data_IF_385572219715
#
_entry.id   IF_385572219715
#
_cell.length_a   1.000
_cell.length_b   1.000
_cell.length_c   1.000
_cell.angle_alpha   90.00
_cell.angle_beta   90.00
_cell.angle_gamma   90.00
#
_symmetry.space_group_name_H-M   'P 1'
#
loop_
_entity.id
_entity.type
_entity.pdbx_description
1 polymer ?
#
# COMPACT_ATOMS: atom_id res chain seq x y z
N UNK A 1 76.34 -7.58 -18.51
CA UNK A 1 75.48 -6.88 -17.77
C UNK A 1 73.72 -7.90 -18.72
N UNK A 2 73.89 -8.27 -18.16
CA UNK A 2 72.39 -8.86 -18.35
C UNK A 2 70.87 -8.34 -17.78
N UNK A 3 70.22 -8.12 -18.67
CA UNK A 3 69.17 -6.97 -18.51
C UNK A 3 68.17 -8.45 -18.46
N UNK A 4 67.92 -8.97 -17.12
CA UNK A 4 66.55 -9.59 -16.89
C UNK A 4 65.58 -9.13 -16.70
N UNK A 5 64.12 -8.97 -18.56
CA UNK A 5 63.24 -8.25 -18.44
C UNK A 5 61.99 -9.33 -17.21
N UNK A 6 61.73 -8.65 -16.26
CA UNK A 6 60.99 -9.27 -15.28
C UNK A 6 59.74 -9.03 -16.20
N UNK A 7 58.76 -10.37 -16.74
CA UNK A 7 57.81 -10.17 -17.50
C UNK A 7 56.20 -10.48 -16.55
N UNK A 8 55.82 -9.07 -16.50
CA UNK A 8 54.83 -9.02 -15.42
C UNK A 8 53.72 -10.17 -15.88
N UNK A 9 53.74 -10.97 -15.55
CA UNK A 9 52.50 -12.38 -15.92
C UNK A 9 51.36 -11.88 -14.91
N UNK A 10 50.59 -11.51 -15.59
CA UNK A 10 49.03 -11.37 -14.69
C UNK A 10 48.26 -12.78 -13.59
N UNK A 11 47.85 -12.36 -12.94
CA UNK A 11 48.18 -13.80 -11.82
C UNK A 11 47.01 -14.61 -11.94
N UNK A 12 45.59 -14.28 -13.52
CA UNK A 12 44.52 -14.92 -13.74
C UNK A 12 45.39 -16.37 -14.74
N UNK A 13 44.47 -17.17 -14.54
CA UNK A 13 43.97 -17.77 -15.69
C UNK A 13 43.04 -17.48 -16.36
N UNK A 14 43.57 -17.79 -18.27
CA UNK A 14 42.28 -17.35 -19.51
C UNK A 14 41.29 -18.00 -19.01
N UNK A 15 40.12 -17.68 -18.86
CA UNK A 15 38.35 -17.83 -18.79
C UNK A 15 38.10 -18.04 -20.33
N UNK A 16 37.48 -19.50 -20.74
CA UNK A 16 37.01 -19.70 -21.94
C UNK A 16 35.90 -18.71 -22.09
N UNK A 17 35.61 -18.65 -23.60
CA UNK A 17 35.35 -17.45 -24.44
C UNK A 17 33.78 -17.44 -23.70
N UNK A 18 33.39 -18.84 -23.70
CA UNK A 18 32.49 -19.15 -23.28
C UNK A 18 31.30 -18.69 -22.10
N UNK A 19 32.78 -18.49 -20.69
CA UNK A 19 32.46 -18.27 -19.38
C UNK A 19 32.18 -16.63 -19.40
N UNK A 20 33.17 -15.91 -20.26
CA UNK A 20 33.04 -14.78 -20.07
C UNK A 20 31.71 -13.92 -21.26
N UNK A 21 31.39 -14.75 -21.81
CA UNK A 21 30.11 -14.14 -22.33
C UNK A 21 29.02 -14.38 -21.43
N UNK A 22 28.88 -15.47 -20.92
CA UNK A 22 27.55 -16.32 -20.18
C UNK A 22 27.74 -14.79 -18.97
N UNK A 23 29.18 -15.04 -18.42
CA UNK A 23 29.31 -13.85 -17.07
C UNK A 23 28.76 -12.83 -17.88
N UNK A 24 28.99 -11.82 -18.65
CA UNK A 24 28.68 -10.46 -19.21
C UNK A 24 26.80 -10.60 -19.38
N UNK A 25 26.41 -11.50 -19.96
CA UNK A 25 25.05 -11.50 -19.89
C UNK A 25 24.28 -11.99 -18.55
N UNK A 26 25.01 -12.30 -17.99
CA UNK A 26 23.92 -12.79 -16.42
C UNK A 26 23.98 -11.09 -15.63
N UNK A 27 25.70 -10.61 -15.26
CA UNK A 27 25.42 -9.29 -15.51
C UNK A 27 24.91 -8.17 -16.16
N UNK A 28 25.11 -8.04 -17.09
CA UNK A 28 24.22 -7.58 -17.91
C UNK A 28 22.95 -6.96 -17.88
N UNK A 29 22.16 -8.58 -17.42
CA UNK A 29 20.74 -8.87 -16.98
C UNK A 29 20.29 -8.43 -15.77
N UNK A 30 21.26 -8.74 -14.89
CA UNK A 30 20.94 -8.05 -13.36
C UNK A 30 21.23 -7.10 -13.07
N UNK A 31 22.02 -6.19 -13.74
CA UNK A 31 22.23 -4.83 -13.38
C UNK A 31 20.81 -3.98 -14.05
N UNK A 32 20.60 -4.64 -15.14
CA UNK A 32 19.00 -4.13 -16.07
C UNK A 32 17.97 -4.18 -14.88
N UNK A 33 17.98 -5.42 -14.11
CA UNK A 33 16.87 -5.23 -13.48
C UNK A 33 16.88 -4.86 -12.32
N UNK A 34 18.10 -4.41 -11.83
CA UNK A 34 18.65 -3.61 -10.51
C UNK A 34 18.22 -2.09 -11.04
N UNK A 35 18.09 -1.50 -12.19
CA UNK A 35 17.64 -0.53 -12.32
C UNK A 35 16.35 -0.17 -12.58
N UNK A 36 15.71 -1.17 -13.40
CA UNK A 36 14.31 -1.00 -13.45
C UNK A 36 13.63 -0.94 -12.18
N UNK A 37 14.16 -2.02 -11.24
CA UNK A 37 13.64 -2.08 -9.98
C UNK A 37 13.80 -0.68 -8.94
N UNK A 38 14.92 0.02 -9.01
CA UNK A 38 14.95 1.30 -8.30
C UNK A 38 14.41 2.04 -9.09
N UNK A 39 14.00 2.22 -10.52
CA UNK A 39 13.14 3.34 -11.35
C UNK A 39 11.65 3.09 -10.42
N UNK A 40 11.40 1.71 -10.62
CA UNK A 40 9.91 1.48 -9.82
C UNK A 40 10.16 2.42 -8.33
N UNK A 41 11.06 1.71 -7.54
CA UNK A 41 11.24 2.28 -6.22
C UNK A 41 11.06 4.32 -6.25
N UNK A 42 11.83 4.37 -6.95
CA UNK A 42 11.47 5.85 -7.24
C UNK A 42 10.12 6.73 -7.44
N UNK A 43 9.27 5.49 -8.49
CA UNK A 43 8.19 6.16 -8.90
C UNK A 43 7.27 6.14 -7.99
N UNK A 44 6.80 5.18 -6.86
CA UNK A 44 6.30 4.82 -6.26
C UNK A 44 6.53 5.73 -5.14
N UNK A 45 8.16 5.98 -4.39
CA UNK A 45 9.15 7.42 -3.60
C UNK A 45 7.71 8.64 -3.72
N UNK A 46 8.25 9.13 -5.00
CA UNK A 46 7.07 10.17 -5.73
C UNK A 46 5.43 10.37 -5.50
N UNK A 47 5.21 8.82 -6.02
CA UNK A 47 3.36 8.80 -5.56
C UNK A 47 3.61 9.09 -3.94
N UNK A 48 3.95 8.46 -2.92
CA UNK A 48 4.29 8.53 -1.34
C UNK A 48 4.31 10.32 -1.20
N UNK A 49 5.26 10.52 -1.85
CA UNK A 49 5.67 12.45 -1.08
C UNK A 49 3.91 12.84 -1.46
N UNK A 50 3.96 12.81 -3.29
CA UNK A 50 2.51 13.53 -3.53
C UNK A 50 1.31 13.15 -2.61
N UNK A 51 1.06 11.93 -2.04
CA UNK A 51 -0.06 11.76 -1.22
C UNK A 51 0.29 12.30 0.19
N UNK A 52 1.40 12.35 0.92
CA UNK A 52 1.54 13.18 1.51
C UNK A 52 1.36 14.43 1.71
N UNK A 53 1.70 15.36 0.57
CA UNK A 53 1.59 16.51 0.34
C UNK A 53 0.37 16.49 0.85
N UNK A 54 -0.89 16.07 -0.28
CA UNK A 54 -2.39 16.43 -0.45
C UNK A 54 -2.85 16.50 1.12
N UNK A 55 -2.09 15.52 2.36
CA UNK A 55 -2.86 15.26 3.44
C UNK A 55 -2.14 16.67 4.61
N UNK A 56 -0.99 17.24 3.74
CA UNK A 56 -0.70 18.84 4.47
C UNK A 56 -1.90 19.90 3.56
N UNK A 57 -2.44 19.55 2.81
CA UNK A 57 -3.14 20.64 2.68
C UNK A 57 -4.47 21.08 3.23
N UNK A 58 -4.16 22.82 3.34
CA UNK A 58 -5.71 23.01 4.55
C UNK A 58 -6.76 22.59 4.29
N UNK A 59 -7.68 21.74 5.47
CA UNK A 59 -8.68 21.41 5.46
C UNK A 59 -10.25 22.76 4.86
N UNK A 60 -10.63 21.94 4.27
CA UNK A 60 -11.45 22.82 3.45
C UNK A 60 -12.80 22.17 3.74
N UNK A 61 -14.17 22.78 3.33
CA UNK A 61 -15.30 22.30 3.24
C UNK A 61 -15.51 21.45 2.45
N UNK A 62 -16.46 20.56 2.43
CA UNK A 62 -16.42 19.33 1.22
C UNK A 62 -17.66 19.60 0.88
N UNK A 63 -17.45 19.84 -0.95
CA UNK A 63 -18.96 20.36 -1.83
C UNK A 63 -19.01 19.05 -2.67
N UNK A 64 -18.73 18.24 -2.35
CA UNK A 64 -18.82 16.74 -3.27
C UNK A 64 -17.99 16.53 -4.40
N UNK A 65 -16.51 17.04 -4.49
CA UNK A 65 -15.92 17.04 -5.41
C UNK A 65 -15.11 15.35 -5.23
N UNK A 66 -14.74 15.30 -6.39
CA UNK A 66 -14.50 13.78 -6.44
C UNK A 66 -13.24 13.40 -7.54
N UNK A 67 -12.60 12.90 -7.49
CA UNK A 67 -11.34 12.48 -8.48
C UNK A 67 -9.89 12.34 -7.99
N UNK A 68 -8.74 12.42 -8.52
CA UNK A 68 -7.40 12.24 -8.60
C UNK A 68 -6.92 13.59 -7.47
N UNK A 69 -7.27 15.08 -8.05
CA UNK A 69 -7.16 16.11 -6.77
C UNK A 69 -7.88 15.82 -5.84
N UNK A 70 -8.72 15.39 -5.52
CA UNK A 70 -9.43 15.29 -3.81
C UNK A 70 -9.02 14.10 -3.06
N UNK A 71 -8.25 12.73 -3.53
CA UNK A 71 -8.20 11.89 -2.70
C UNK A 71 -7.04 12.05 -1.45
N UNK A 72 -7.13 11.57 -0.81
CA UNK A 72 -6.65 11.51 0.30
C UNK A 72 -6.01 12.89 1.02
N UNK A 73 -7.06 14.00 0.49
CA UNK A 73 -7.13 15.17 1.34
C UNK A 73 -8.11 15.10 2.16
N UNK A 74 -7.98 16.02 3.09
CA UNK A 74 -8.97 16.13 4.59
C UNK A 74 -9.77 17.35 4.04
N UNK A 75 -10.86 16.98 4.30
CA UNK A 75 -12.55 17.50 4.46
C UNK A 75 -13.23 17.82 5.78
N UNK A 76 -13.67 18.98 5.99
CA UNK A 76 -15.16 19.12 6.72
C UNK A 76 -15.84 18.85 5.98
N UNK A 77 -16.94 17.79 6.94
CA UNK A 77 -18.17 17.53 6.35
C UNK A 77 -19.03 17.74 7.40
N UNK A 78 -20.17 17.89 7.16
CA UNK A 78 -21.55 17.81 8.22
C UNK A 78 -22.85 17.18 7.59
N UNK A 79 -23.15 16.37 8.30
CA UNK A 79 -24.39 15.89 8.14
C UNK A 79 -25.44 14.44 9.45
N UNK A 80 -26.06 14.39 9.05
CA UNK A 80 -26.44 13.32 9.94
C UNK A 80 -26.26 11.82 10.02
N UNK A 81 -26.11 10.77 10.68
CA UNK A 81 -25.47 9.33 10.18
C UNK A 81 -26.88 8.55 10.43
N UNK A 82 -26.91 7.59 9.19
CA UNK A 82 -27.68 7.02 8.68
C UNK A 82 -27.38 5.09 9.13
N UNK A 83 -27.98 4.70 10.34
CA UNK A 83 -27.15 3.95 11.11
C UNK A 83 -27.89 2.21 10.49
N UNK A 84 -29.02 2.61 9.78
CA UNK A 84 -29.57 1.63 8.86
C UNK A 84 -28.75 1.19 7.84
N UNK A 85 -27.96 1.72 7.61
CA UNK A 85 -26.84 1.46 6.35
C UNK A 85 -25.39 1.24 6.81
N UNK A 86 -25.15 0.89 8.38
CA UNK A 86 -24.16 0.63 8.69
C UNK A 86 -23.68 -0.78 8.47
N UNK A 87 -22.68 -1.23 8.37
CA UNK A 87 -22.13 -2.36 8.11
C UNK A 87 -20.38 -2.31 8.84
N UNK A 88 -20.32 -3.45 8.89
CA UNK A 88 -18.93 -4.07 9.92
C UNK A 88 -17.74 -4.71 8.53
N UNK A 89 -16.99 -4.37 8.37
CA UNK A 89 -15.58 -4.87 7.76
C UNK A 89 -14.64 -5.59 8.60
N UNK A 90 -15.02 -7.21 8.33
CA UNK A 90 -13.98 -7.91 9.53
C UNK A 90 -12.83 -8.46 8.79
N UNK A 91 -12.19 -9.03 9.48
CA UNK A 91 -10.96 -9.34 9.57
C UNK A 91 -9.81 -7.85 9.56
N UNK A 92 -10.23 -6.99 10.01
CA UNK A 92 -9.14 -5.51 9.55
C UNK A 92 -8.34 -5.96 10.70
N UNK A 93 -6.86 -5.86 10.59
CA UNK A 93 -5.72 -6.18 12.06
C UNK A 93 -5.39 -4.73 12.01
N UNK A 94 -5.65 -4.74 13.54
CA UNK A 94 -4.81 -2.95 14.39
C UNK A 94 -4.14 -4.43 15.61
N UNK A 95 -2.93 -3.28 15.15
CA UNK A 95 -2.15 -3.92 16.08
C UNK A 95 -1.89 -5.02 16.66
N UNK A 96 -1.81 -5.43 16.03
CA UNK A 96 -1.73 -7.30 15.96
C UNK A 96 -3.25 -8.07 16.52
N UNK A 97 -4.24 -6.91 16.42
CA UNK A 97 -5.87 -7.76 16.64
C UNK A 97 -6.41 -7.70 15.70
N UNK A 98 -7.40 -8.66 15.52
CA UNK A 98 -7.85 -9.02 14.75
C UNK A 98 -9.57 -8.05 14.84
N UNK A 99 -10.21 -7.19 13.89
CA UNK A 99 -11.32 -6.81 14.35
C UNK A 99 -12.10 -5.95 13.13
N UNK A 100 -12.98 -5.07 13.49
CA UNK A 100 -13.99 -4.70 12.26
C UNK A 100 -13.76 -3.17 12.07
N UNK A 101 -13.81 -2.75 10.96
CA UNK A 101 -13.94 -1.44 10.50
C UNK A 101 -15.45 -1.13 10.63
N UNK A 102 -15.98 0.01 10.79
CA UNK A 102 -17.62 0.33 10.85
C UNK A 102 -17.11 1.63 9.87
N UNK A 103 -18.38 1.63 9.01
CA UNK A 103 -18.52 1.70 7.73
C UNK A 103 -19.72 2.66 8.14
N UNK A 104 -20.81 3.42 8.10
CA UNK A 104 -21.65 4.05 8.33
C UNK A 104 -22.00 5.28 7.69
N UNK A 105 -23.08 5.55 6.73
CA UNK A 105 -23.89 6.04 5.89
C UNK A 105 -24.01 7.56 6.47
N UNK A 106 -23.30 8.59 5.98
CA UNK A 106 -23.48 9.74 6.59
C UNK A 106 -24.66 10.91 5.43
N UNK A 107 -25.67 11.21 5.63
CA UNK A 107 -25.95 12.33 4.80
C UNK A 107 -25.82 13.71 5.11
N UNK A 108 -25.66 14.39 3.92
CA UNK A 108 -24.74 15.57 4.05
C UNK A 108 -26.05 16.68 3.56
N UNK A 109 -26.04 17.72 3.86
CA UNK A 109 -27.16 18.40 4.14
C UNK A 109 -27.96 18.87 2.69
N UNK A 110 -26.94 18.90 1.34
CA UNK A 110 -27.53 18.64 0.27
C UNK A 110 -28.18 17.60 -0.38
N UNK A 111 -28.59 16.51 0.53
CA UNK A 111 -28.96 15.17 0.38
C UNK A 111 -28.20 14.19 -0.33
N UNK A 112 -26.91 14.04 -0.23
CA UNK A 112 -26.05 13.76 -0.66
C UNK A 112 -25.26 12.41 0.23
N UNK A 113 -25.07 11.32 0.03
CA UNK A 113 -24.37 10.48 0.92
C UNK A 113 -23.11 10.04 0.99
N UNK A 114 -22.48 10.26 1.78
CA UNK A 114 -20.72 9.43 2.18
C UNK A 114 -21.04 8.20 3.12
N UNK A 115 -19.91 7.47 2.29
CA UNK A 115 -20.11 6.38 3.49
C UNK A 115 -18.90 6.44 4.19
N UNK A 116 -19.19 6.45 5.49
CA UNK A 116 -17.57 7.04 6.63
C UNK A 116 -17.09 5.90 7.31
N UNK A 117 -15.99 5.23 7.07
CA UNK A 117 -15.22 4.47 7.96
C UNK A 117 -15.09 5.11 8.98
N UNK A 118 -15.75 5.05 10.26
CA UNK A 118 -15.76 5.39 11.37
C UNK A 118 -14.59 5.34 12.13
N UNK A 119 -14.18 3.78 12.40
CA UNK A 119 -12.63 4.10 12.82
C UNK A 119 -12.55 1.94 13.32
N UNK A 120 -11.55 1.23 14.01
CA UNK A 120 -11.55 -0.06 14.09
C UNK A 120 -12.18 -0.84 15.35
N UNK A 121 -12.95 -1.38 15.50
CA UNK A 121 -13.22 -2.11 16.44
C UNK A 121 -12.68 -3.34 16.99
N UNK A 122 -12.12 -3.52 17.96
CA UNK A 122 -11.88 -4.86 18.26
C UNK A 122 -12.94 -6.37 18.37
N UNK A 123 -12.32 -7.32 17.91
CA UNK A 123 -13.32 -8.28 17.94
C UNK A 123 -13.11 -9.17 18.61
N UNK A 124 -14.68 -9.36 19.35
CA UNK A 124 -15.12 -10.32 20.99
C UNK A 124 -15.53 -11.57 20.28
N UNK A 125 -14.98 -12.42 20.60
CA UNK A 125 -15.68 -13.73 20.54
C UNK A 125 -16.99 -14.45 20.64
N UNK A 126 -18.04 -14.70 20.12
CA UNK A 126 -19.42 -15.02 19.83
C UNK A 126 -20.35 -13.80 19.98
N UNK A 127 -19.51 -12.61 19.84
CA UNK A 127 -20.30 -11.48 19.91
C UNK A 127 -20.44 -11.01 18.63
N UNK A 128 -21.45 -10.24 17.87
CA UNK A 128 -21.77 -9.44 17.09
C UNK A 128 -21.28 -7.95 17.26
N UNK A 129 -20.56 -7.44 16.15
CA UNK A 129 -20.21 -5.66 16.78
C UNK A 129 -21.48 -4.71 16.99
N UNK A 130 -20.75 -4.39 17.70
CA UNK A 130 -21.66 -3.09 18.20
C UNK A 130 -21.09 -2.20 17.92
N UNK A 131 -21.81 -1.21 17.56
CA UNK A 131 -20.92 0.86 17.51
C UNK A 131 -22.10 1.79 16.92
N UNK A 132 -23.12 1.82 17.68
CA UNK A 132 -24.25 2.92 17.61
C UNK A 132 -23.69 4.32 17.36
N UNK A 133 -23.56 4.99 16.03
CA UNK A 133 -23.25 6.40 15.87
C UNK A 133 -24.38 7.12 16.80
N UNK A 134 -23.57 8.70 17.04
CA UNK A 134 -24.04 9.65 17.89
C UNK A 134 -25.39 9.89 17.07
N UNK A 135 -26.42 10.55 18.19
CA UNK A 135 -27.79 10.86 16.99
C UNK A 135 -27.77 12.51 16.83
N UNK A 136 -28.75 12.65 16.15
CA UNK A 136 -28.27 14.08 15.64
C UNK A 136 -27.42 14.73 14.31
N UNK A 137 -27.21 16.25 13.94
CA UNK A 137 -26.45 16.98 13.29
C UNK A 137 -24.85 16.52 13.95
N UNK A 138 -24.11 16.06 12.78
CA UNK A 138 -22.44 16.24 13.43
C UNK A 138 -21.24 17.18 12.25
N UNK A 139 -20.76 16.70 12.54
CA UNK A 139 -19.13 17.76 11.69
C UNK A 139 -18.40 17.06 12.19
N UNK A 140 -17.63 16.22 11.39
CA UNK A 140 -16.54 15.47 11.17
C UNK A 140 -15.19 15.91 10.32
N UNK A 141 -14.18 15.65 10.57
CA UNK A 141 -12.86 15.75 9.66
C UNK A 141 -13.02 14.76 9.58
N UNK A 142 -12.73 14.07 7.87
CA UNK A 142 -12.86 13.01 7.36
C UNK A 142 -11.51 13.21 5.86
N UNK A 143 -11.00 12.17 5.78
CA UNK A 143 -9.80 11.96 4.31
C UNK A 143 -10.81 11.41 3.60
N UNK A 144 -10.30 12.04 2.13
CA UNK A 144 -11.43 11.22 0.92
C UNK A 144 -10.46 9.99 0.28
N UNK A 145 -10.87 8.94 0.38
CA UNK A 145 -10.24 7.45 -0.37
C UNK A 145 -10.73 7.40 -1.73
N UNK A 146 -9.86 6.86 -2.54
CA UNK A 146 -9.56 6.55 -3.97
C UNK A 146 -10.94 5.13 -4.01
N UNK A 147 -11.71 4.97 -4.71
CA UNK A 147 -12.47 3.73 -4.75
C UNK A 147 -11.59 2.89 -5.06
N UNK A 148 -11.26 2.00 -4.40
CA UNK A 148 -10.53 0.32 -4.25
C UNK A 148 -10.85 -0.64 -5.29
N UNK A 149 -10.30 -1.30 -6.56
CA UNK A 149 -10.76 -1.07 -7.90
C UNK A 149 -10.57 -2.79 -7.39
N UNK A 150 -9.85 -3.55 -6.88
CA UNK A 150 -9.73 -5.10 -6.45
C UNK A 150 -9.53 -5.75 -5.09
N UNK A 151 -10.23 -6.79 -4.89
CA UNK A 151 -10.54 -7.19 -3.72
C UNK A 151 -10.22 -8.41 -3.59
N UNK A 152 -9.34 -9.66 -2.84
CA UNK A 152 -9.47 -10.86 -2.71
C UNK A 152 -10.49 -11.38 -1.88
N UNK A 153 -11.05 -12.41 -2.20
CA UNK A 153 -12.54 -12.38 -1.60
C UNK A 153 -11.77 -13.86 -1.09
N UNK A 154 -11.72 -14.12 0.09
CA UNK A 154 -11.18 -15.30 0.55
C UNK A 154 -12.43 -16.64 0.87
N UNK A 155 -13.40 -16.02 1.04
CA UNK A 155 -14.45 -17.19 1.17
C UNK A 155 -15.86 -16.37 0.21
N UNK A 156 -16.63 -17.59 -0.42
CA UNK A 156 -17.80 -17.21 -1.27
C UNK A 156 -18.63 -17.66 -0.21
N UNK A 157 -18.51 -17.76 1.03
CA UNK A 157 -19.89 -17.61 1.91
C UNK A 157 -20.61 -16.49 1.99
N UNK A 158 -22.03 -16.05 1.93
CA UNK A 158 -22.79 -15.13 1.70
C UNK A 158 -22.54 -14.37 3.24
N UNK A 159 -21.78 -13.22 3.17
CA UNK A 159 -21.77 -12.57 4.07
C UNK A 159 -23.01 -12.19 4.99
N UNK A 160 -23.31 -13.22 5.92
CA UNK A 160 -24.91 -12.83 6.68
C UNK A 160 -24.84 -11.42 7.43
N UNK A 161 -25.89 -10.65 7.48
CA UNK A 161 -26.16 -9.84 7.99
C UNK A 161 -25.19 -8.60 7.83
N UNK A 162 -25.08 -7.42 8.84
CA UNK A 162 -24.30 -6.46 8.34
C UNK A 162 -22.52 -6.27 8.58
N UNK A 163 -22.18 -8.06 8.89
CA UNK A 163 -20.75 -8.27 8.59
C UNK A 163 -20.25 -8.62 7.10
N UNK A 164 -19.37 -7.82 6.73
CA UNK A 164 -18.89 -8.21 5.45
C UNK A 164 -17.50 -8.21 5.51
N UNK A 165 -17.01 -8.78 4.76
CA UNK A 165 -15.47 -9.13 4.50
C UNK A 165 -14.84 -7.90 3.63
N UNK A 166 -15.59 -7.72 2.64
CA UNK A 166 -15.42 -6.90 1.49
C UNK A 166 -16.30 -5.65 1.12
N UNK A 167 -15.64 -4.59 1.26
CA UNK A 167 -16.87 -3.26 0.44
C UNK A 167 -17.23 -3.43 -1.23
N UNK A 168 -18.32 -4.04 -1.17
CA UNK A 168 -18.72 -4.16 -2.90
C UNK A 168 -19.95 -3.66 -2.55
N UNK A 169 -19.92 -2.08 -2.91
CA UNK A 169 -20.24 -1.21 -4.32
C UNK A 169 -21.61 -1.71 -4.22
N UNK A 170 -21.41 -2.33 -5.25
CA UNK A 170 -23.14 -2.66 -5.90
C UNK A 170 -24.12 -3.70 -5.00
N UNK A 171 -23.37 -4.40 -4.50
CA UNK A 171 -24.14 -4.87 -3.40
C UNK A 171 -24.32 -4.15 -2.26
N UNK A 172 -23.57 -3.33 -1.91
CA UNK A 172 -23.98 -1.73 -0.70
C UNK A 172 -25.12 -1.26 -1.73
N UNK A 173 -24.96 -0.91 -2.53
CA UNK A 173 -26.40 -0.04 -3.22
C UNK A 173 -27.57 -0.82 -3.50
N UNK A 174 -27.33 -1.98 -3.57
CA UNK A 174 -28.99 -3.07 -3.98
C UNK A 174 -29.80 -3.14 -2.37
N UNK A 175 -28.41 -3.50 -1.01
CA UNK A 175 -28.94 -3.89 -0.06
C UNK A 175 -30.10 -2.49 0.54
N UNK A 176 -28.81 -1.11 0.57
CA UNK A 176 -29.12 -0.21 0.90
C UNK A 176 -29.41 1.16 -0.66
N UNK A 177 -30.92 0.87 -0.82
CA UNK A 177 -31.43 2.13 -2.07
C UNK A 177 -31.66 2.84 -1.63
N UNK A 178 -30.61 3.68 -0.79
CA UNK A 178 -30.27 5.23 -0.26
C UNK A 178 -29.70 5.79 -1.58
N UNK A 179 -29.78 6.77 -1.44
CA UNK A 179 -29.31 7.90 -2.31
C UNK A 179 -27.86 7.90 -2.58
N UNK A 180 -27.58 8.10 -3.87
CA UNK A 180 -26.04 7.65 -4.55
C UNK A 180 -25.14 8.18 -3.23
N UNK A 181 -24.69 6.88 -2.82
CA UNK A 181 -23.34 7.03 -2.18
C UNK A 181 -22.18 7.94 -2.89
N UNK A 182 -21.52 8.90 -2.80
CA UNK A 182 -20.78 9.91 -3.68
C UNK A 182 -19.35 9.04 -3.65
N UNK A 183 -18.51 8.46 -2.22
CA UNK A 183 -17.53 8.44 -2.26
C UNK A 183 -17.46 7.79 -0.84
N UNK A 184 -15.89 7.29 -0.33
CA UNK A 184 -15.50 6.41 1.24
C UNK A 184 -14.72 7.43 1.54
N UNK A 185 -15.02 7.94 2.77
CA UNK A 185 -14.11 8.50 3.71
C UNK A 185 -13.89 8.13 5.33
N UNK A 186 -12.11 8.13 5.27
CA UNK A 186 -12.03 7.91 6.51
C UNK A 186 -12.43 9.37 7.40
N UNK A 187 -13.31 8.82 8.34
CA UNK A 187 -13.15 9.74 10.21
C UNK A 187 -11.89 10.14 10.83
N UNK A 188 -11.45 11.37 10.94
CA UNK A 188 -10.11 11.29 11.43
C UNK A 188 -10.21 11.76 13.07
N UNK A 189 -11.41 12.22 13.50
CA UNK A 189 -11.55 12.74 14.38
C UNK A 189 -12.81 12.30 15.58
N UNK A 190 -13.26 12.36 16.74
CA UNK A 190 -13.51 11.72 17.15
C UNK A 190 -13.60 11.58 18.98
N UNK A 191 -14.70 11.16 19.81
CA UNK A 191 -14.39 11.04 20.94
C UNK A 191 -14.89 9.86 21.50
N UNK A 192 -15.28 8.52 20.64
CA UNK A 192 -16.09 7.30 20.44
C UNK A 192 -15.23 6.51 20.87
N UNK A 193 -15.31 5.10 21.09
CA UNK A 193 -14.76 3.83 21.69
C UNK A 193 -13.74 3.61 20.08
N UNK A 194 -14.11 4.11 19.64
CA UNK A 194 -13.45 3.54 17.52
C UNK A 194 -11.76 4.00 17.65
N UNK A 195 -11.02 3.31 17.22
CA UNK A 195 -9.36 3.31 17.07
C UNK A 195 -9.51 4.22 15.51
N UNK A 196 -8.87 4.85 15.37
CA UNK A 196 -8.52 6.09 14.25
C UNK A 196 -7.13 6.19 13.98
N UNK A 197 -6.92 4.94 14.01
CA UNK A 197 -5.06 4.63 13.66
C UNK A 197 -4.93 4.15 12.02
N UNK A 198 -5.31 5.46 11.57
CA UNK A 198 -5.05 5.02 9.83
C UNK A 198 -3.22 5.29 8.95
N UNK A 199 -2.75 3.99 8.88
CA UNK A 199 -1.66 3.82 8.94
C UNK A 199 -1.85 4.75 7.24
N UNK A 200 -0.57 5.46 6.47
CA UNK A 200 -0.22 5.85 4.94
C UNK A 200 -0.52 4.60 4.30
N UNK A 201 -0.58 4.46 3.24
CA UNK A 201 -0.81 3.73 2.04
C UNK A 201 1.02 3.34 2.02
N UNK A 202 0.78 1.71 2.26
CA UNK A 202 1.87 1.62 1.61
C UNK A 202 2.18 0.88 0.16
N UNK A 203 3.08 2.07 0.09
CA UNK A 203 3.11 1.91 -1.84
C UNK A 203 4.07 0.58 -1.81
N UNK A 204 5.46 -0.23 -1.43
CA UNK A 204 5.89 -1.14 -1.37
C UNK A 204 7.05 -0.06 -1.49
N UNK A 205 7.85 0.79 -1.74
CA UNK A 205 8.48 1.12 -2.03
C UNK A 205 10.19 0.33 -1.84
N UNK A 206 10.14 0.29 -0.61
CA UNK A 206 11.40 -0.53 0.59
C UNK A 206 11.41 -2.21 -0.40
N UNK A 207 10.34 -2.34 -0.95
CA UNK A 207 10.36 -3.31 -1.24
C UNK A 207 11.36 -3.69 -2.63
N UNK A 208 11.43 -2.34 -3.52
CA UNK A 208 11.72 -2.26 -4.53
C UNK A 208 13.20 -1.84 -4.62
N UNK A 209 13.66 -0.98 -3.46
CA UNK A 209 15.09 -1.06 -3.02
C UNK A 209 15.95 -2.29 -2.60
N UNK A 210 14.88 -3.27 -2.07
CA UNK A 210 15.48 -4.24 -1.23
C UNK A 210 16.04 -4.90 -2.83
N UNK A 211 14.96 -4.90 -3.43
CA UNK A 211 15.53 -5.93 -4.57
C UNK A 211 16.39 -5.53 -5.51
N UNK A 212 16.24 -4.19 -5.86
CA UNK A 212 17.66 -3.20 -6.66
C UNK A 212 19.42 -4.02 -6.15
N UNK A 213 19.26 -3.74 -4.74
CA UNK A 213 20.44 -4.19 -3.89
C UNK A 213 20.56 -5.73 -4.28
N UNK A 214 19.64 -6.20 -4.64
CA UNK A 214 20.14 -8.04 -4.75
C UNK A 214 20.23 -8.48 -6.17
N UNK A 215 19.39 -7.14 -6.79
CA UNK A 215 20.22 -7.41 -8.39
C UNK A 215 21.57 -6.73 -8.34
N UNK A 216 22.03 -5.88 -7.84
CA UNK A 216 23.41 -5.42 -8.00
C UNK A 216 24.46 -6.13 -7.30
N UNK A 217 23.92 -7.07 -6.33
CA UNK A 217 24.80 -7.93 -5.40
C UNK A 217 25.26 -8.85 -6.70
N UNK A 218 23.66 -9.91 -7.13
CA UNK A 218 24.65 -10.95 -7.70
C UNK A 218 25.31 -10.39 -9.28
N UNK A 219 24.86 -9.06 -9.71
CA UNK A 219 26.02 -9.07 -11.09
C UNK A 219 27.29 -8.47 -10.48
N UNK A 220 27.89 -8.15 -8.42
CA UNK A 220 29.10 -7.99 -8.15
C UNK A 220 29.46 -9.47 -7.87
N UNK A 221 28.61 -10.24 -7.66
CA UNK A 221 29.05 -11.76 -7.04
C UNK A 221 29.41 -12.69 -8.12
N UNK A 222 28.66 -12.20 -9.34
CA UNK A 222 29.22 -13.20 -10.65
C UNK A 222 30.58 -12.62 -11.68
N UNK A 223 31.16 -11.80 -10.98
CA UNK A 223 32.19 -10.47 -11.35
C UNK A 223 33.81 -11.19 -10.24
N UNK A 224 32.55 -11.29 -8.86
CA UNK A 224 34.17 -11.72 -7.95
C UNK A 224 34.10 -13.37 -8.10
N UNK A 225 33.25 -14.16 -8.48
CA UNK A 225 33.05 -15.51 -8.85
C UNK A 225 34.73 -15.86 -10.24
N UNK A 226 34.00 -15.02 -11.06
CA UNK A 226 34.43 -15.38 -12.10
C UNK A 226 36.44 -14.78 -11.87
N UNK A 227 36.53 -14.09 -11.08
CA UNK A 227 37.92 -13.33 -10.45
C UNK A 227 38.50 -14.73 -10.14
N UNK A 228 37.77 -15.33 -9.06
CA UNK A 228 38.37 -15.81 -8.07
C UNK A 228 38.28 -17.56 -8.37
N UNK A 229 37.32 -17.81 -9.49
CA UNK A 229 38.00 -19.24 -9.87
C UNK A 229 39.22 -19.14 -10.86
N UNK A 230 39.39 -18.29 -11.67
CA UNK A 230 40.43 -17.96 -12.42
C UNK A 230 41.56 -17.31 -12.00
N UNK A 231 41.65 -17.05 -10.66
CA UNK A 231 42.67 -16.78 -9.50
C UNK A 231 43.93 -17.97 -9.58
N UNK A 232 44.94 -17.54 -10.14
CA UNK A 232 46.17 -18.63 -10.29
C UNK A 232 46.91 -18.65 -9.27
N UNK A 233 46.70 -19.28 -8.12
CA UNK A 233 47.22 -19.79 -6.91
C UNK A 233 49.11 -20.03 -7.37
N UNK A 234 50.19 -19.07 -6.70
CA UNK A 234 51.23 -19.36 -6.87
C UNK A 234 50.96 -20.70 -6.36
N UNK A 235 52.76 -21.56 -7.12
CA UNK A 235 52.42 -22.79 -6.35
C UNK A 235 53.73 -22.55 -5.36
N UNK A 236 53.44 -22.77 -3.99
CA UNK A 236 54.48 -22.83 -3.19
C UNK A 236 55.76 -23.65 -3.00
#
# INVERSE_FOLDING_TARGET
LSHSRHRFTWPLRRPSWIVLLATALFVALTVRLGYWQLGRGQHKAAQAAQLAERERLAVQDWRGELGEPYWQRRFRVQGVWQPQGQIYLDNRVLQRQVGFHVLTPLQLADGRWLLVNRGWLPKQPGQLPQAAPPTGPVQLLVRLQAPQQHYVELSRQADAGPVWQNLDWARYQRQFPLAQVAALALQLDGQDALKRDWPAPDLGVEKHYSYAGQWFLFAALAVALLIILHWKRRPT
#
